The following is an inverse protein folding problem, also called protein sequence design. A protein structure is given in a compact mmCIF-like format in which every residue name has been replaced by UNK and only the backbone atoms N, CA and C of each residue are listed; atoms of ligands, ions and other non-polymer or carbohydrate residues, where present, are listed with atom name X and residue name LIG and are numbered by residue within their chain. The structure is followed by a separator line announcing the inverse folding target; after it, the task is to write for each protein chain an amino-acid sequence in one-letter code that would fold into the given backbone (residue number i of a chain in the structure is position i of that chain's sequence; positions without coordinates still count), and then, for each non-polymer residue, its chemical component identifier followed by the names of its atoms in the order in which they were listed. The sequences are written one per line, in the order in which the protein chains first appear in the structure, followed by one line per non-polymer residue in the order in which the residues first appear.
data_IF_064111896770
#
_entry.id   IF_064111896770
#
_cell.length_a   1.000
_cell.length_b   1.000
_cell.length_c   1.000
_cell.angle_alpha   90.00
_cell.angle_beta   90.00
_cell.angle_gamma   90.00
#
_symmetry.space_group_name_H-M   'P 1'
#
loop_
_entity.id
_entity.type
_entity.pdbx_description
1 polymer ?
#
# COMPACT_ATOMS: atom_id res chain seq x y z
N UNK A 1 8.98 -24.29 -1.85
CA UNK A 1 9.39 -23.07 -1.60
C UNK A 1 8.80 -22.17 -2.51
N UNK A 2 7.11 -21.60 -2.60
CA UNK A 2 7.11 -20.64 -3.22
C UNK A 2 7.32 -19.43 -3.63
N UNK A 3 8.21 -18.69 -3.73
CA UNK A 3 8.72 -17.53 -3.69
C UNK A 3 7.44 -16.84 -2.98
N UNK A 4 7.48 -15.99 -2.20
CA UNK A 4 6.81 -14.89 -0.75
C UNK A 4 7.19 -13.47 -1.96
N UNK A 5 8.36 -13.75 -2.55
CA UNK A 5 8.14 -12.59 -3.77
C UNK A 5 7.78 -12.76 -4.90
N UNK A 6 6.98 -13.65 -4.86
CA UNK A 6 5.99 -14.05 -6.44
C UNK A 6 5.68 -12.20 -6.68
N UNK A 7 5.47 -12.19 -8.02
CA UNK A 7 5.07 -10.71 -8.88
C UNK A 7 3.54 -10.75 -8.48
N UNK A 8 3.07 -10.99 -7.53
CA UNK A 8 1.44 -10.91 -6.96
C UNK A 8 1.10 -9.57 -6.98
N UNK A 9 -0.13 -9.71 -8.48
CA UNK A 9 -1.01 -8.35 -8.56
C UNK A 9 -1.26 -7.63 -8.03
N UNK A 10 -1.25 -8.21 -6.46
CA UNK A 10 -2.29 -7.30 -5.09
C UNK A 10 -0.65 -6.27 -4.97
N UNK A 11 0.41 -6.72 -4.72
CA UNK A 11 1.61 -5.91 -4.48
C UNK A 11 2.38 -4.57 -5.40
N UNK A 12 1.87 -5.23 -6.40
CA UNK A 12 2.05 -4.23 -7.72
C UNK A 12 0.82 -3.01 -7.72
N UNK A 13 -0.44 -3.14 -7.04
CA UNK A 13 -1.61 -2.38 -7.50
C UNK A 13 -1.32 -1.97 -5.99
N UNK A 14 -0.78 -2.47 -4.93
CA UNK A 14 -0.55 -1.27 -3.58
C UNK A 14 0.68 -0.56 -3.93
N UNK A 15 1.33 -0.96 -4.32
CA UNK A 15 3.03 0.14 -5.08
C UNK A 15 2.34 1.29 -5.89
N UNK A 16 1.57 0.83 -6.88
CA UNK A 16 1.25 1.66 -8.05
C UNK A 16 -0.13 2.47 -7.12
N UNK A 17 -1.09 2.20 -6.46
CA UNK A 17 -2.08 3.27 -6.05
C UNK A 17 -1.47 4.48 -5.21
N UNK A 18 -0.37 3.48 -4.25
CA UNK A 18 0.54 4.82 -3.28
C UNK A 18 1.20 5.46 -4.64
N UNK A 19 1.73 5.30 -5.12
CA UNK A 19 2.99 6.26 -6.55
C UNK A 19 1.84 6.81 -6.58
N UNK A 20 0.91 6.94 -7.02
CA UNK A 20 -0.35 7.65 -7.86
C UNK A 20 -1.16 8.85 -7.14
N UNK A 21 -1.30 8.04 -5.87
CA UNK A 21 -1.92 8.80 -5.07
C UNK A 21 -1.39 9.99 -4.49
N UNK A 22 0.56 9.74 -4.09
CA UNK A 22 1.67 10.71 -4.33
C UNK A 22 1.87 11.87 -5.42
N UNK A 23 2.25 10.95 -6.52
CA UNK A 23 2.23 11.94 -7.74
C UNK A 23 1.33 12.59 -8.25
N UNK A 24 0.08 12.49 -8.07
CA UNK A 24 -1.32 13.16 -7.97
C UNK A 24 -1.45 14.51 -6.96
N UNK A 25 -1.01 14.37 -6.02
CA UNK A 25 -1.00 14.41 -4.48
C UNK A 25 0.03 16.09 -4.42
N UNK A 26 1.54 15.69 -5.46
CA UNK A 26 2.55 16.62 -5.18
C UNK A 26 2.35 17.34 -6.50
N UNK A 27 1.59 17.15 -7.23
CA UNK A 27 1.77 17.61 -8.75
C UNK A 27 0.58 18.58 -9.08
N UNK A 28 -1.02 18.84 -8.40
CA UNK A 28 -1.63 19.28 -8.89
C UNK A 28 -2.12 20.73 -7.70
N UNK A 29 -1.53 20.75 -6.64
CA UNK A 29 -1.93 21.51 -6.15
C UNK A 29 -1.03 21.40 -4.62
N UNK A 30 -0.03 22.82 -4.53
CA UNK A 30 0.86 23.27 -3.08
C UNK A 30 -0.42 23.73 -2.13
N UNK A 31 -0.85 22.87 -1.46
CA UNK A 31 -1.79 23.15 -0.20
C UNK A 31 -1.62 22.20 1.19
N UNK A 32 -0.93 22.60 2.36
CA UNK A 32 -0.84 21.70 3.12
C UNK A 32 -1.76 21.00 4.00
N UNK A 33 -2.87 20.92 3.58
CA UNK A 33 -4.24 20.07 3.74
C UNK A 33 -4.55 18.87 2.65
N UNK A 34 -3.61 18.90 1.17
CA UNK A 34 -3.68 18.61 0.49
C UNK A 34 -3.05 16.91 0.32
N UNK A 35 -1.74 17.81 1.07
CA UNK A 35 -0.28 16.83 1.28
C UNK A 35 -1.19 16.36 2.56
N UNK A 36 -1.52 16.58 3.54
CA UNK A 36 -1.86 15.61 4.50
C UNK A 36 -2.63 14.68 3.95
N UNK A 37 -3.95 14.89 3.65
CA UNK A 37 -4.63 13.97 2.95
C UNK A 37 -4.02 13.02 2.48
N UNK A 38 -3.61 13.67 1.41
CA UNK A 38 -2.75 12.48 0.74
C UNK A 38 -1.57 11.21 1.23
N UNK A 39 -0.89 11.96 2.45
CA UNK A 39 -0.07 11.13 3.28
C UNK A 39 -1.00 10.30 4.04
N UNK A 40 -2.24 10.44 4.65
CA UNK A 40 -3.48 9.58 4.95
C UNK A 40 -3.69 8.65 3.81
N UNK A 41 -4.26 8.83 3.27
CA UNK A 41 -4.61 7.93 1.93
C UNK A 41 -3.69 6.81 1.37
N UNK A 42 -2.38 7.15 1.82
CA UNK A 42 -1.06 6.72 1.48
C UNK A 42 -0.76 5.87 2.30
N UNK A 43 -1.17 5.79 3.67
CA UNK A 43 -0.76 5.23 4.51
C UNK A 43 -2.07 3.79 4.97
N UNK A 44 -3.24 4.81 4.53
CA UNK A 44 -4.20 3.81 4.79
C UNK A 44 -4.07 2.17 3.78
N UNK A 45 -4.00 2.56 2.31
CA UNK A 45 -3.03 1.82 1.54
C UNK A 45 -2.13 0.52 1.95
N UNK A 46 -1.12 1.19 2.41
CA UNK A 46 -0.43 0.13 3.76
C UNK A 46 -0.69 -0.13 4.68
N UNK A 47 -1.29 -0.02 5.54
CA UNK A 47 -2.25 -0.53 6.09
C UNK A 47 -3.00 -1.82 5.84
N UNK A 48 -3.51 -1.32 5.11
CA UNK A 48 -4.41 -2.56 4.10
C UNK A 48 -3.60 -3.93 3.85
N UNK A 49 -2.70 -3.37 2.96
CA UNK A 49 -1.37 -4.38 2.69
C UNK A 49 -1.09 -5.18 3.20
N UNK A 50 -0.57 -4.50 4.46
CA UNK A 50 -0.12 -4.97 5.71
C UNK A 50 -0.62 -5.77 6.70
N UNK A 51 -2.06 -5.61 6.50
CA UNK A 51 -3.10 -6.56 7.17
C UNK A 51 -3.58 -7.85 6.81
N UNK A 52 -3.45 -7.78 5.31
CA UNK A 52 -3.63 -8.59 4.02
C UNK A 52 -2.59 -9.89 4.39
N UNK A 53 -1.06 -8.90 4.19
CA UNK A 53 -0.21 -9.57 4.71
C UNK A 53 0.22 -10.79 5.96
N UNK A 54 -0.01 -9.97 7.08
CA UNK A 54 0.01 -10.25 8.37
C UNK A 54 -1.73 -11.78 8.47
N UNK A 55 -2.37 -11.36 7.80
CA UNK A 55 -3.52 -12.31 7.56
C UNK A 55 -3.05 -13.73 7.03
N UNK A 56 -2.09 -13.34 6.07
CA UNK A 56 -2.09 -14.92 4.97
C UNK A 56 -0.97 -15.52 5.31
N UNK A 57 -0.19 -14.94 6.16
CA UNK A 57 1.42 -15.47 7.77
C UNK A 57 0.48 -15.96 8.24
N UNK A 58 -0.57 -15.50 9.18
CA UNK A 58 -1.10 -16.13 10.33
C UNK A 58 -1.76 -17.20 9.66
N UNK A 59 -2.21 -17.23 8.40
CA UNK A 59 -3.41 -18.65 7.95
C UNK A 59 -2.28 -19.53 7.63
N UNK A 60 -0.80 -19.45 7.46
CA UNK A 60 -0.09 -20.65 7.30
C UNK A 60 0.47 -20.81 8.53
N UNK A 61 0.55 -20.30 9.37
CA UNK A 61 1.10 -20.56 10.80
C UNK A 61 0.75 -21.90 11.65
N UNK A 62 1.22 -23.22 11.22
CA UNK A 62 0.89 -24.58 11.83
C UNK A 62 1.50 -24.23 13.39
N UNK A 63 0.15 -23.61 14.06
CA UNK A 63 0.49 -23.92 15.56
C UNK A 63 -0.47 -24.41 16.10
#
# INVERSE_FOLDING_TARGET
MHPILGFNRRNLTALAAATTVLVSAYVLVPHPVVEYGAWLVVFTIWMLWFVLAAVEWLSRADF
#
